data_IF_223879653866
#
_entry.id   IF_223879653866
#
_cell.length_a   1.000
_cell.length_b   1.000
_cell.length_c   1.000
_cell.angle_alpha   90.00
_cell.angle_beta   90.00
_cell.angle_gamma   90.00
#
_symmetry.space_group_name_H-M   'P 1'
#
loop_
_entity.id
_entity.type
_entity.pdbx_description
1 polymer ?
#
# COMPACT_ATOMS: atom_id res chain seq x y z
N UNK A 1 34.28 9.29 2.11
CA UNK A 1 34.07 9.53 1.25
C UNK A 1 32.34 8.48 0.59
N UNK A 2 31.15 9.64 1.32
CA UNK A 2 29.87 9.01 0.42
C UNK A 2 29.52 8.83 -0.46
N UNK A 3 29.68 7.64 -1.34
CA UNK A 3 29.15 8.02 -3.02
C UNK A 3 27.60 8.51 -2.94
N UNK A 4 27.43 9.60 -4.20
CA UNK A 4 26.72 10.42 -4.15
C UNK A 4 25.64 8.81 -4.85
N UNK A 5 24.50 8.85 -4.49
CA UNK A 5 23.29 7.89 -5.08
C UNK A 5 23.81 7.78 -6.95
N UNK A 6 23.08 7.03 -7.08
CA UNK A 6 23.21 6.53 -8.71
C UNK A 6 21.98 5.99 -9.22
N UNK A 7 21.33 6.38 -9.98
CA UNK A 7 20.48 6.11 -11.03
C UNK A 7 20.09 4.33 -10.65
N UNK A 8 19.33 3.39 -10.46
CA UNK A 8 19.01 2.08 -10.52
C UNK A 8 18.01 1.94 -11.30
N UNK A 9 18.32 0.64 -11.84
CA UNK A 9 16.80 -0.28 -12.37
C UNK A 9 16.55 -0.47 -11.21
N UNK A 10 14.82 -0.61 -10.93
CA UNK A 10 14.39 -0.68 -9.98
C UNK A 10 13.96 -2.05 -9.39
N UNK A 11 14.05 -2.93 -10.62
CA UNK A 11 14.15 -4.21 -10.97
C UNK A 11 15.44 -4.96 -9.78
N UNK A 12 16.74 -4.20 -9.40
CA UNK A 12 17.80 -4.32 -8.69
C UNK A 12 17.38 -4.01 -7.44
N UNK A 13 16.16 -3.37 -7.30
CA UNK A 13 16.11 -3.21 -5.99
C UNK A 13 15.17 -4.24 -4.83
N UNK A 14 15.90 -5.28 -4.01
CA UNK A 14 15.27 -6.20 -3.74
C UNK A 14 13.61 -5.98 -3.04
N UNK A 15 12.80 -7.23 -3.34
CA UNK A 15 11.80 -7.05 -2.61
C UNK A 15 11.40 -7.20 -1.09
N UNK A 16 10.55 -6.32 -0.78
CA UNK A 16 10.41 -5.95 0.78
C UNK A 16 9.97 -7.56 1.53
N UNK A 17 10.62 -7.91 2.53
CA UNK A 17 10.49 -8.73 3.61
C UNK A 17 10.35 -8.10 4.83
N UNK A 18 9.34 -8.76 5.88
CA UNK A 18 7.84 -9.22 5.36
C UNK A 18 7.43 -8.84 4.36
N UNK A 19 6.39 -9.44 3.56
CA UNK A 19 5.71 -8.99 2.47
C UNK A 19 4.73 -8.03 2.68
N UNK A 20 4.24 -8.19 4.38
CA UNK A 20 3.17 -7.22 4.74
C UNK A 20 4.08 -7.39 6.63
N UNK A 21 2.86 -6.57 7.34
CA UNK A 21 3.35 -6.25 8.57
C UNK A 21 1.44 -6.45 9.50
N UNK A 22 1.02 -6.83 8.44
CA UNK A 22 -0.43 -7.48 8.59
C UNK A 22 -0.53 -8.44 9.58
N UNK A 23 -1.10 -8.45 10.76
CA UNK A 23 -1.13 -9.70 11.69
C UNK A 23 -2.05 -10.47 10.98
N UNK A 24 -2.05 -11.91 11.96
CA UNK A 24 -3.02 -12.94 10.71
C UNK A 24 -4.35 -12.56 11.54
N UNK A 25 -5.75 -12.63 10.78
CA UNK A 25 -5.31 -13.90 8.99
C UNK A 25 -5.11 -13.09 7.79
N UNK A 26 -4.84 -11.34 8.14
CA UNK A 26 -4.90 -10.82 7.24
C UNK A 26 -3.34 -10.94 6.10
N UNK A 27 -2.48 -11.62 6.76
CA UNK A 27 -1.26 -11.72 6.29
C UNK A 27 -1.12 -12.68 5.54
N UNK A 28 -2.04 -13.70 5.30
CA UNK A 28 -1.73 -14.68 4.22
C UNK A 28 -2.30 -14.02 2.69
N UNK A 29 -3.06 -12.72 2.69
CA UNK A 29 -4.13 -12.44 2.03
C UNK A 29 -3.19 -11.30 1.05
N UNK A 30 -2.03 -10.99 1.47
CA UNK A 30 -1.07 -10.30 0.68
C UNK A 30 0.41 -11.07 0.34
N UNK A 31 0.10 -12.47 -0.11
CA UNK A 31 1.38 -13.18 -0.77
C UNK A 31 1.49 -13.21 -2.65
N UNK A 32 0.05 -12.72 -2.53
CA UNK A 32 0.18 -12.82 -4.41
C UNK A 32 0.56 -11.47 -4.70
N UNK A 33 1.34 -10.76 -3.89
CA UNK A 33 1.86 -8.93 -4.13
C UNK A 33 2.85 -9.32 -3.76
N UNK A 34 4.26 -8.24 -4.47
CA UNK A 34 5.66 -8.34 -4.64
C UNK A 34 5.72 -6.55 -4.39
N UNK A 35 6.42 -6.04 -3.31
CA UNK A 35 6.58 -4.44 -3.17
C UNK A 35 7.91 -4.35 -3.02
N UNK A 36 8.67 -3.01 -4.01
CA UNK A 36 9.88 -2.88 -4.19
C UNK A 36 10.05 -1.33 -3.40
N UNK A 37 10.70 -1.01 -2.35
CA UNK A 37 10.30 0.20 -1.71
C UNK A 37 11.31 0.97 -2.14
N UNK A 38 11.01 1.73 -3.13
CA UNK A 38 12.21 2.67 -4.27
C UNK A 38 12.68 3.63 -3.16
N UNK A 39 11.50 4.34 -2.70
CA UNK A 39 11.72 5.54 -1.97
C UNK A 39 13.00 5.29 -0.89
N UNK A 40 12.61 3.85 0.18
CA UNK A 40 13.35 3.30 0.97
C UNK A 40 15.07 3.20 0.58
N UNK A 41 15.09 2.93 -0.52
CA UNK A 41 16.79 2.64 -1.28
C UNK A 41 17.28 3.59 -1.63
N UNK A 42 16.84 5.18 -1.37
CA UNK A 42 17.19 6.31 -1.58
C UNK A 42 17.25 7.07 -0.32
N UNK A 43 16.82 6.57 0.65
CA UNK A 43 16.84 7.44 1.63
C UNK A 43 15.58 8.47 1.90
N UNK A 44 14.63 8.51 0.84
CA UNK A 44 13.56 9.22 1.30
C UNK A 44 12.91 9.61 2.43
N UNK A 45 12.42 10.60 3.02
CA UNK A 45 11.77 10.30 4.45
C UNK A 45 10.14 10.90 4.57
N UNK A 46 10.40 12.22 3.64
CA UNK A 46 8.86 12.54 3.49
C UNK A 46 7.58 11.92 2.94
N UNK A 47 7.90 10.85 1.92
CA UNK A 47 7.18 10.30 1.64
C UNK A 47 7.60 8.30 1.13
N UNK A 48 6.65 7.89 0.58
CA UNK A 48 6.79 6.51 0.23
C UNK A 48 6.87 6.44 -1.02
N UNK A 49 7.64 5.74 -1.89
CA UNK A 49 7.58 4.95 -2.85
C UNK A 49 7.76 4.00 -3.40
N UNK A 50 6.41 3.13 -3.92
CA UNK A 50 6.79 1.80 -4.13
C UNK A 50 6.48 1.21 -5.47
N UNK A 51 7.56 0.54 -6.09
CA UNK A 51 6.71 -0.65 -6.77
C UNK A 51 6.60 -1.61 -6.65
N UNK A 52 4.72 -1.69 -6.89
CA UNK A 52 4.07 -3.31 -6.84
C UNK A 52 3.41 -3.50 -7.71
N UNK A 53 4.09 -5.14 -7.43
CA UNK A 53 3.39 -5.84 -8.63
C UNK A 53 2.34 -6.79 -7.89
N UNK A 54 1.00 -7.21 -8.71
CA UNK A 54 -0.30 -8.10 -8.66
C UNK A 54 -0.10 -9.28 -9.10
N UNK A 55 -0.04 -10.66 -8.26
CA UNK A 55 -0.01 -12.12 -9.11
C UNK A 55 -1.67 -11.87 -9.82
N UNK A 56 -2.36 -12.42 -10.45
CA UNK A 56 -3.62 -13.29 -10.52
C UNK A 56 -4.23 -13.19 -9.11
N UNK A 57 -5.28 -12.58 -8.78
CA UNK A 57 -5.89 -12.91 -7.36
C UNK A 57 -5.18 -11.96 -6.83
N UNK A 58 -4.27 -11.35 -6.99
CA UNK A 58 -3.39 -10.70 -5.76
C UNK A 58 -4.39 -8.96 -5.28
N UNK A 59 -4.05 -8.56 -4.20
CA UNK A 59 -4.46 -7.28 -3.93
C UNK A 59 -3.48 -6.29 -3.50
N UNK A 60 -3.46 -5.18 -3.54
CA UNK A 60 -2.89 -3.71 -3.06
C UNK A 60 -2.63 -4.15 -1.64
N UNK A 61 -3.72 -3.92 -0.64
CA UNK A 61 -3.85 -4.09 0.87
C UNK A 61 -5.51 -4.38 0.91
N UNK A 62 -6.02 -4.57 2.44
CA UNK A 62 -7.37 -4.55 2.54
C UNK A 62 -7.65 -3.27 2.65
N UNK A 63 -9.31 -3.18 1.92
CA UNK A 63 -9.90 -2.06 1.75
C UNK A 63 -9.54 -0.86 2.87
N UNK A 64 -9.17 0.27 2.46
CA UNK A 64 -8.79 0.85 3.60
C UNK A 64 -8.84 2.69 3.67
N UNK A 65 -8.82 3.33 4.34
CA UNK A 65 -8.44 4.75 4.27
C UNK A 65 -7.46 5.12 5.31
N UNK A 66 -7.05 6.79 4.74
CA UNK A 66 -5.74 7.33 5.27
C UNK A 66 -6.56 8.31 6.36
N UNK A 67 -6.53 8.74 7.53
CA UNK A 67 -6.80 10.65 8.30
C UNK A 67 -5.76 11.63 7.78
N UNK A 68 -4.22 11.23 7.83
CA UNK A 68 -3.38 11.90 7.78
C UNK A 68 -2.64 12.23 6.40
N UNK A 69 -2.62 10.57 5.79
CA UNK A 69 -1.43 10.50 4.80
C UNK A 69 -2.39 10.50 3.04
N UNK A 70 -1.73 11.45 2.44
CA UNK A 70 -2.22 11.52 1.32
C UNK A 70 -1.83 10.04 0.18
N UNK A 71 -2.28 9.31 -0.55
CA UNK A 71 -1.90 8.42 -1.45
C UNK A 71 -2.05 8.66 -2.86
N UNK A 72 -1.25 7.90 -3.87
CA UNK A 72 -1.65 8.20 -5.53
C UNK A 72 -1.22 7.34 -5.95
N UNK A 73 -1.76 6.09 -6.92
CA UNK A 73 -1.16 5.34 -7.93
C UNK A 73 -1.25 5.39 -9.18
N UNK A 74 -0.04 5.16 -9.68
CA UNK A 74 -0.22 4.92 -11.33
C UNK A 74 0.22 3.69 -12.14
N UNK A 75 -0.95 3.30 -12.91
CA UNK A 75 -0.92 1.70 -13.28
C UNK A 75 0.38 1.93 -14.35
N UNK A 76 1.72 0.77 -14.43
CA UNK A 76 2.43 0.74 -15.29
C UNK A 76 2.27 -0.26 -16.21
N UNK A 77 1.97 -1.28 -16.26
CA UNK A 77 1.57 -2.30 -16.59
C UNK A 77 0.42 -3.32 -16.26
N UNK A 78 -0.75 -3.89 -17.06
CA UNK A 78 -1.95 -4.61 -17.13
C UNK A 78 -2.98 -3.81 -16.88
N UNK A 79 -3.83 -4.33 -16.56
CA UNK A 79 -5.38 -4.60 -15.96
C UNK A 79 -5.80 -4.71 -14.44
N UNK A 80 -6.37 -3.61 -13.39
CA UNK A 80 -6.56 -3.99 -12.49
C UNK A 80 -7.51 -3.61 -12.01
N UNK A 81 -9.00 -3.72 -11.36
CA UNK A 81 -9.76 -3.13 -10.48
C UNK A 81 -9.23 -2.21 -9.26
N UNK A 82 -9.78 -1.15 -8.98
CA UNK A 82 -9.83 -0.49 -8.24
C UNK A 82 -11.31 -0.20 -7.27
N UNK A 83 -11.36 -1.06 -6.32
CA UNK A 83 -12.40 -0.84 -5.39
C UNK A 83 -12.71 0.50 -4.91
N UNK A 84 -13.51 1.25 -4.85
CA UNK A 84 -13.34 2.62 -4.22
C UNK A 84 -14.89 2.91 -3.53
N UNK A 85 -14.72 2.66 -2.19
CA UNK A 85 -16.07 3.08 -1.78
C UNK A 85 -17.07 1.76 -2.01
N UNK A 86 -18.06 2.03 -2.39
CA UNK A 86 -19.23 0.84 -3.21
C UNK A 86 -18.96 0.69 -4.57
N UNK A 87 -18.19 1.28 -5.17
CA UNK A 87 -17.55 1.21 -6.58
C UNK A 87 -16.52 0.77 -7.33
N UNK A 88 -16.56 -0.22 -8.30
CA UNK A 88 -15.63 -0.66 -8.66
C UNK A 88 -15.10 0.36 -10.05
N UNK A 89 -13.88 0.57 -10.79
CA UNK A 89 -13.28 1.12 -12.05
C UNK A 89 -12.48 -0.11 -12.35
N UNK A 90 -12.08 0.06 -13.64
CA UNK A 90 -11.49 -0.96 -14.44
C UNK A 90 -10.30 0.03 -14.76
N UNK A 91 -9.03 -0.40 -14.35
CA UNK A 91 -7.72 1.06 -14.70
C UNK A 91 -6.57 0.09 -15.23
N UNK A 92 -6.11 0.69 -16.64
CA UNK A 92 -5.24 0.13 -17.51
C UNK A 92 -3.63 0.98 -17.49
N UNK A 93 -3.02 0.47 -18.20
CA UNK A 93 -2.00 0.99 -17.86
C UNK A 93 -2.07 2.38 -18.40
N UNK A 94 -1.35 3.38 -17.98
CA UNK A 94 -1.20 5.09 -18.06
C UNK A 94 -2.32 5.32 -17.12
N UNK A 95 -3.45 4.88 -16.67
CA UNK A 95 -4.35 5.53 -15.42
C UNK A 95 -3.75 5.71 -13.97
N UNK A 96 -4.40 6.65 -13.24
CA UNK A 96 -3.59 7.29 -12.10
C UNK A 96 -4.50 7.73 -10.93
N UNK A 97 -4.98 7.51 -10.01
CA UNK A 97 -5.86 7.92 -9.03
C UNK A 97 -5.02 8.24 -7.68
N UNK A 98 -5.46 9.45 -7.02
CA UNK A 98 -5.01 9.88 -5.60
C UNK A 98 -6.23 9.95 -4.65
N UNK A 99 -5.47 9.73 -3.34
CA UNK A 99 -6.81 9.22 -2.35
C UNK A 99 -6.24 10.42 -1.26
N UNK A 100 -7.09 11.21 -1.07
CA UNK A 100 -6.95 12.42 0.02
C UNK A 100 -7.21 11.81 0.73
N UNK A 101 -6.42 12.24 2.16
CA UNK A 101 -6.23 11.91 3.24
C UNK A 101 -7.51 12.50 4.01
N UNK A 102 -8.29 12.07 5.34
CA UNK A 102 -9.40 12.69 5.69
C UNK A 102 -10.39 12.13 4.59
N UNK A 103 -10.54 12.14 3.71
CA UNK A 103 -11.90 11.49 3.00
C UNK A 103 -12.35 10.03 3.38
N UNK A 104 -12.96 9.73 4.13
CA UNK A 104 -13.44 8.40 4.74
C UNK A 104 -14.12 7.32 3.82
N UNK A 105 -13.37 7.70 2.49
CA UNK A 105 -13.65 6.30 0.79
C UNK A 105 -12.71 5.59 1.36
N UNK A 106 -12.33 4.30 1.61
CA UNK A 106 -11.75 3.52 1.42
C UNK A 106 -11.40 2.45 0.13
N UNK A 107 -10.29 2.43 0.12
CA UNK A 107 -9.96 2.22 -1.33
C UNK A 107 -9.06 0.92 -1.25
N UNK A 108 -9.56 -0.16 -2.21
CA UNK A 108 -8.27 -1.35 -2.57
C UNK A 108 -8.06 -1.79 -4.41
N UNK A 109 -6.43 -2.05 -4.81
CA UNK A 109 -6.82 -2.85 -5.91
C UNK A 109 -6.39 -4.28 -5.82
N UNK A 110 -7.71 -4.54 -6.85
CA UNK A 110 -7.43 -6.25 -6.90
C UNK A 110 -7.42 -7.02 -8.02
N UNK A 111 -5.87 -7.35 -8.62
CA UNK A 111 -5.92 -7.80 -9.65
C UNK A 111 -6.97 -9.29 -10.02
N UNK A 112 -8.09 -8.35 -10.49
CA UNK A 112 -9.35 -9.89 -10.70
C UNK A 112 -8.75 -10.15 -12.84
N UNK A 113 -7.74 -9.42 -13.32
CA UNK A 113 -7.32 -9.97 -14.45
C UNK A 113 -6.24 -11.40 -14.36
N UNK A 114 -6.26 -12.03 -15.97
CA UNK A 114 -5.43 -13.34 -15.81
C UNK A 114 -3.79 -12.43 -15.95
N UNK A 115 -3.55 -11.64 -15.95
CA UNK A 115 -2.32 -11.37 -16.58
C UNK A 115 -1.74 -10.92 -14.43
N UNK A 116 -0.19 -10.25 -14.84
CA UNK A 116 0.40 -9.66 -13.94
C UNK A 116 -0.20 -7.93 -14.12
N UNK A 117 0.40 -7.12 -12.93
CA UNK A 117 -0.15 -6.06 -12.75
C UNK A 117 0.50 -5.26 -12.03
N UNK A 118 1.64 -4.62 -12.34
CA UNK A 118 2.27 -3.21 -12.24
C UNK A 118 2.28 -1.85 -11.85
N UNK A 119 1.98 -1.37 -10.78
CA UNK A 119 1.89 -0.12 -10.32
C UNK A 119 2.72 0.70 -9.23
N UNK A 120 2.80 1.53 -9.70
CA UNK A 120 3.35 3.17 -8.50
C UNK A 120 2.76 2.64 -7.85
N UNK A 121 2.77 3.05 -6.36
CA UNK A 121 2.14 4.16 -5.43
C UNK A 121 3.42 4.61 -4.62
N UNK A 122 2.74 5.81 -4.35
CA UNK A 122 3.01 7.33 -3.51
C UNK A 122 2.11 7.25 -2.40
N UNK A 123 3.09 7.65 -1.16
CA UNK A 123 2.21 7.70 -0.02
C UNK A 123 3.01 8.80 0.82
N UNK A 124 2.37 10.06 1.43
CA UNK A 124 2.68 10.81 2.52
C UNK A 124 3.83 10.04 3.55
N UNK A 125 4.62 10.39 4.78
CA UNK A 125 4.51 10.01 6.04
C UNK A 125 4.41 10.96 7.00
N UNK A 126 3.31 11.80 6.80
CA UNK A 126 2.68 13.05 7.65
C UNK A 126 2.29 11.69 9.09
N UNK A 127 2.67 12.14 10.61
CA UNK A 127 2.57 11.67 11.83
C UNK A 127 0.96 11.70 11.90
N UNK A 128 1.15 11.13 13.18
CA UNK A 128 -0.20 10.92 13.47
C UNK A 128 -1.34 10.30 12.74
N UNK A 129 -1.01 9.57 11.54
CA UNK A 129 -1.80 8.86 10.78
C UNK A 129 -2.70 7.58 10.88
N UNK A 130 -3.65 7.24 11.08
CA UNK A 130 -4.66 5.93 11.51
C UNK A 130 -5.42 5.76 9.86
N UNK A 131 -4.99 4.33 10.02
CA UNK A 131 -5.96 3.94 9.29
C UNK A 131 -7.18 3.57 9.25
N UNK A 132 -8.23 3.12 8.85
CA UNK A 132 -9.35 2.57 8.66
C UNK A 132 -10.13 1.26 8.24
N UNK A 133 -10.08 0.06 8.55
CA UNK A 133 -10.32 -0.69 7.27
C UNK A 133 -12.13 -1.24 7.77
N UNK A 134 -13.13 -0.76 6.75
CA UNK A 134 -14.76 -1.04 7.15
C UNK A 134 -15.03 -2.30 6.72
N UNK A 135 -14.57 -2.72 6.11
CA UNK A 135 -15.17 -4.56 6.32
C UNK A 135 -13.89 -5.44 6.94
N UNK A 136 -13.30 -5.42 7.76
CA UNK A 136 -11.91 -5.75 8.43
C UNK A 136 -12.55 -5.88 9.86
N UNK A 137 -12.38 -6.40 10.89
CA UNK A 137 -11.73 -6.28 12.28
C UNK A 137 -10.91 -5.61 12.70
N UNK A 138 -10.18 -4.45 12.10
CA UNK A 138 -8.76 -4.08 11.80
C UNK A 138 -8.79 -2.24 12.20
N UNK A 139 -7.51 -1.83 12.69
CA UNK A 139 -7.67 -0.49 12.95
C UNK A 139 -5.65 -0.34 12.75
N UNK A 140 -5.71 0.56 12.12
CA UNK A 140 -3.83 0.81 12.43
C UNK A 140 -3.34 2.29 12.51
N UNK A 141 -2.58 2.07 13.60
CA UNK A 141 -2.50 3.47 14.38
C UNK A 141 -0.92 3.87 14.60
N UNK A 142 -0.43 4.79 14.90
CA UNK A 142 1.17 4.53 16.20
C UNK A 142 0.62 4.38 17.64
N UNK A 143 1.05 3.77 17.92
CA UNK A 143 1.64 3.68 19.66
C UNK A 143 2.64 4.93 20.19
N UNK A 144 2.73 4.65 21.32
CA UNK A 144 2.83 5.62 22.26
C UNK A 144 4.60 5.96 22.18
N UNK A 145 5.24 4.64 21.01
CA UNK A 145 6.72 4.98 21.12
C UNK A 145 6.67 5.62 19.71
N UNK A 146 5.59 5.21 18.54
CA UNK A 146 5.43 6.39 17.26
C UNK A 146 5.66 5.15 16.46
N UNK A 147 5.52 3.98 17.08
CA UNK A 147 5.78 2.55 16.29
C UNK A 147 4.15 2.03 15.56
N UNK A 148 4.16 1.98 14.48
CA UNK A 148 2.70 1.00 13.80
C UNK A 148 2.38 -0.15 14.45
N UNK A 149 1.15 -0.07 14.98
CA UNK A 149 0.16 -0.58 15.57
C UNK A 149 -0.96 -1.30 14.93
N UNK A 150 -1.42 -2.56 15.38
CA UNK A 150 -3.29 -2.85 14.57
C UNK A 150 -3.47 -3.25 15.99
N UNK A 151 -4.82 -2.94 15.59
CA UNK A 151 -5.87 -2.97 16.68
C UNK A 151 -7.33 -3.80 16.22
N UNK A 152 -7.93 -4.50 17.21
CA UNK A 152 -9.04 -4.55 16.94
C UNK A 152 -9.85 -3.58 17.04
N UNK A 153 -11.06 -3.48 16.45
CA UNK A 153 -12.43 -2.21 16.23
C UNK A 153 -12.57 -1.69 17.98
N UNK A 154 -12.50 -3.24 19.10
CA UNK A 154 -12.70 -3.24 20.26
C UNK A 154 -11.66 -2.33 20.83
N UNK A 155 -10.41 -1.98 20.40
CA UNK A 155 -9.13 -1.57 20.99
C UNK A 155 -8.19 -2.13 21.12
N UNK A 156 -8.48 -3.64 21.28
CA UNK A 156 -7.30 -4.63 21.51
C UNK A 156 -6.03 -4.86 20.60
N UNK A 157 -4.91 -5.13 20.98
CA UNK A 157 -4.04 -4.88 20.01
C UNK A 157 -4.01 -6.99 19.24
N UNK A 158 -3.79 -6.43 18.12
CA UNK A 158 -3.37 -8.09 17.35
C UNK A 158 -2.02 -8.61 18.26
N UNK A 159 -1.91 -9.81 18.43
CA UNK A 159 -0.90 -10.33 19.09
C UNK A 159 0.11 -10.97 17.46
#
# INVERSE_FOLDING_TARGET
MTNSPQPINSNQIPESLPKTNYPEPFKTLMNDRIKRKLGNHFGLSNFGVNLTTLQCGGMSALKHCHSHQDEFIYIIEGTVTLIYGDREYVMNEGDCMGFKAGENTAHQLVNKSSGIVTYLEVGDRSANDEVTYPDDDLEGKFNENGKWQFLHKNGEPYS
#
